data_IF_948697554341
#
_entry.id   IF_948697554341
#
_cell.length_a   1.000
_cell.length_b   1.000
_cell.length_c   1.000
_cell.angle_alpha   90.00
_cell.angle_beta   90.00
_cell.angle_gamma   90.00
#
_symmetry.space_group_name_H-M   'P 1'
#
loop_
_entity.id
_entity.type
_entity.pdbx_description
1 polymer ?
#
# COMPACT_ATOMS: atom_id res chain seq x y z
N UNK A 1 -15.78 -29.44 12.02
CA UNK A 1 -16.53 -27.95 12.40
C UNK A 1 -14.82 -27.02 11.89
N UNK A 2 -13.97 -26.97 10.89
CA UNK A 2 -13.39 -26.97 10.15
C UNK A 2 -13.35 -25.82 9.01
N UNK A 3 -13.83 -25.54 8.46
CA UNK A 3 -13.96 -24.83 7.34
C UNK A 3 -14.59 -23.41 7.42
N UNK A 4 -15.32 -22.94 8.34
CA UNK A 4 -15.45 -21.62 8.57
C UNK A 4 -14.64 -20.66 8.95
N UNK A 5 -13.39 -21.25 9.50
CA UNK A 5 -12.38 -20.42 9.78
C UNK A 5 -11.21 -20.05 8.52
N UNK A 6 -11.27 -20.75 7.94
CA UNK A 6 -10.54 -20.87 6.77
C UNK A 6 -11.15 -19.74 5.84
N UNK A 7 -12.38 -19.66 5.64
CA UNK A 7 -12.89 -19.18 5.01
C UNK A 7 -13.13 -17.62 4.96
N UNK A 8 -13.48 -17.56 6.31
CA UNK A 8 -12.95 -15.95 7.00
C UNK A 8 -11.70 -15.29 6.98
N UNK A 9 -10.53 -15.90 6.84
CA UNK A 9 -9.19 -15.24 7.15
C UNK A 9 -9.07 -14.64 5.26
N UNK A 10 -9.27 -15.49 4.12
CA UNK A 10 -9.21 -15.39 3.09
C UNK A 10 -10.19 -13.97 2.66
N UNK A 11 -11.60 -13.79 3.27
CA UNK A 11 -12.29 -12.31 2.81
C UNK A 11 -11.89 -11.36 3.03
N UNK A 12 -11.27 -11.28 4.86
CA UNK A 12 -10.56 -10.40 5.69
C UNK A 12 -9.39 -10.07 4.67
N UNK A 13 -8.35 -11.00 4.19
CA UNK A 13 -7.27 -10.98 3.67
C UNK A 13 -7.57 -10.00 1.89
N UNK A 14 -8.61 -10.42 1.88
CA UNK A 14 -8.92 -9.92 0.21
C UNK A 14 -9.64 -8.54 0.30
N UNK A 15 -10.55 -8.54 1.43
CA UNK A 15 -11.14 -7.39 1.82
C UNK A 15 -9.93 -5.94 2.07
N UNK A 16 -8.88 -6.27 2.90
CA UNK A 16 -7.68 -5.90 3.23
C UNK A 16 -7.16 -4.94 1.67
N UNK A 17 -6.78 -6.27 0.91
CA UNK A 17 -5.92 -5.67 -0.32
C UNK A 17 -6.58 -5.12 -1.38
N UNK A 18 -8.44 -5.26 -1.04
CA UNK A 18 -8.75 -4.53 -2.11
C UNK A 18 -8.99 -2.56 -1.87
N UNK A 19 -8.88 -2.54 0.02
CA UNK A 19 -8.87 -1.35 0.44
C UNK A 19 -7.18 -1.05 0.00
N UNK A 20 -6.20 -1.62 -0.17
CA UNK A 20 -4.70 -1.20 -0.70
C UNK A 20 -4.84 -0.62 -1.93
N UNK A 21 -5.59 -1.70 -2.75
CA UNK A 21 -5.56 -1.27 -4.34
C UNK A 21 -6.64 0.09 -4.47
N UNK A 22 -7.60 0.41 -3.71
CA UNK A 22 -8.53 1.66 -4.11
C UNK A 22 -7.48 2.65 -3.70
N UNK A 23 -6.45 2.56 -2.55
CA UNK A 23 -5.41 3.41 -2.02
C UNK A 23 -4.75 4.18 -3.18
N UNK A 24 -4.21 2.83 -4.07
CA UNK A 24 -3.09 3.29 -5.18
C UNK A 24 -3.96 3.54 -6.30
N UNK A 25 -5.07 3.78 -6.86
CA UNK A 25 -6.00 4.11 -7.66
C UNK A 25 -6.38 5.30 -7.62
N UNK A 26 -6.56 6.01 -6.32
CA UNK A 26 -6.73 7.60 -6.06
C UNK A 26 -5.44 7.89 -5.59
N UNK A 27 -4.21 7.09 -5.57
CA UNK A 27 -2.99 7.91 -5.96
C UNK A 27 -2.63 8.52 -7.09
N UNK A 28 -2.87 7.09 -8.10
CA UNK A 28 -3.20 7.63 -9.75
C UNK A 28 -3.90 8.97 -9.13
N UNK A 29 -4.83 8.60 -9.36
CA UNK A 29 -6.15 9.98 -9.80
C UNK A 29 -6.05 10.94 -9.35
N UNK A 30 -5.28 11.01 -8.37
CA UNK A 30 -4.61 12.77 -7.41
C UNK A 30 -3.84 13.44 -7.52
N UNK A 31 -2.60 12.43 -8.71
CA UNK A 31 -1.34 12.99 -9.14
C UNK A 31 -0.93 14.77 -9.26
N UNK A 32 -2.16 15.25 -9.87
CA UNK A 32 -1.97 16.41 -9.77
C UNK A 32 -2.73 17.09 -9.09
N UNK A 33 -3.65 17.03 -7.32
CA UNK A 33 -4.06 17.29 -7.06
C UNK A 33 -3.63 16.57 -5.19
N UNK A 34 -2.54 16.68 -4.98
CA UNK A 34 -1.76 15.70 -4.02
C UNK A 34 -2.55 16.31 -2.67
N UNK A 35 -3.01 17.34 -2.58
CA UNK A 35 -3.53 17.52 -0.94
C UNK A 35 -4.45 17.23 -0.32
N UNK A 36 -5.75 16.58 -2.03
CA UNK A 36 -6.69 15.75 -1.56
C UNK A 36 -6.46 14.55 -0.84
N UNK A 37 -5.33 13.72 -1.64
CA UNK A 37 -4.98 13.03 -1.75
C UNK A 37 -4.12 12.36 0.18
N UNK A 38 -3.53 13.61 0.31
CA UNK A 38 -3.01 13.73 1.69
C UNK A 38 -3.70 13.55 2.92
N UNK A 39 -5.47 13.89 2.22
CA UNK A 39 -6.58 13.68 3.65
C UNK A 39 -6.85 12.26 3.94
N UNK A 40 -6.49 11.81 2.57
CA UNK A 40 -7.06 9.93 2.72
C UNK A 40 -5.76 9.13 3.44
N UNK A 41 -4.66 9.43 3.29
CA UNK A 41 -3.29 9.18 3.75
C UNK A 41 -3.18 9.54 5.41
N UNK A 42 -3.40 10.46 5.57
CA UNK A 42 -3.44 10.73 7.03
C UNK A 42 -4.43 10.05 8.29
N UNK A 43 -5.48 9.87 6.74
CA UNK A 43 -6.83 8.90 7.62
C UNK A 43 -6.62 7.26 7.90
N UNK A 44 -5.45 6.68 6.98
CA UNK A 44 -5.03 5.69 7.03
C UNK A 44 -3.65 5.78 7.94
N UNK A 45 -2.96 6.81 8.06
CA UNK A 45 -1.99 6.98 9.50
C UNK A 45 -2.72 6.64 10.69
N UNK A 46 -3.84 7.14 11.06
CA UNK A 46 -4.13 7.12 12.21
C UNK A 46 -4.73 5.92 12.27
N UNK A 47 -5.27 4.83 11.36
CA UNK A 47 -5.70 3.61 11.57
C UNK A 47 -4.33 2.57 11.51
N UNK A 48 -3.71 2.66 11.34
CA UNK A 48 -2.13 2.05 11.35
C UNK A 48 -1.67 2.50 12.66
N UNK A 49 -1.68 3.56 13.25
CA UNK A 49 -1.00 4.07 14.19
C UNK A 49 -1.79 3.35 15.77
N UNK A 50 -3.62 3.42 15.24
CA UNK A 50 -4.04 1.73 16.32
C UNK A 50 -3.28 0.91 16.56
N UNK A 51 -3.36 0.30 15.33
CA UNK A 51 -2.91 -0.94 14.86
C UNK A 51 -1.47 -1.54 15.59
N UNK A 52 -0.54 -0.44 15.13
CA UNK A 52 0.57 -0.32 15.92
C UNK A 52 0.64 -0.52 17.93
N UNK A 53 -0.30 0.63 17.75
CA UNK A 53 -0.61 0.23 19.76
C UNK A 53 -1.04 -1.11 20.45
N UNK A 54 -2.20 -1.75 18.99
CA UNK A 54 -3.05 -2.50 19.82
C UNK A 54 -2.63 -3.97 19.19
N UNK A 55 -2.20 -3.83 17.99
CA UNK A 55 -1.23 -5.49 17.35
C UNK A 55 -0.15 -5.28 17.17
N UNK A 56 0.83 -4.34 17.47
CA UNK A 56 2.06 -4.65 17.51
C UNK A 56 2.86 -4.22 15.83
N UNK A 57 2.44 -3.60 15.22
CA UNK A 57 2.53 -3.45 13.57
C UNK A 57 3.68 -2.54 14.01
N UNK A 58 4.78 -3.05 13.11
CA UNK A 58 6.09 -2.64 12.95
C UNK A 58 6.28 -2.18 11.43
N UNK A 59 7.19 -0.58 11.36
CA UNK A 59 7.12 0.31 10.60
C UNK A 59 8.16 -0.66 9.45
N UNK A 60 8.75 -2.03 9.12
CA UNK A 60 9.31 -2.68 8.35
C UNK A 60 8.39 -3.06 7.05
N UNK A 61 6.74 -3.86 7.85
CA UNK A 61 6.14 -3.88 6.96
C UNK A 61 5.67 -2.96 5.85
N UNK A 62 6.04 -1.77 6.06
CA UNK A 62 5.76 -0.78 4.73
C UNK A 62 7.10 -1.29 3.87
N UNK A 63 8.32 -1.76 3.81
CA UNK A 63 9.18 -2.38 3.21
C UNK A 63 8.60 -3.71 2.33
N UNK A 64 8.34 -4.38 3.33
CA UNK A 64 8.18 -5.50 2.44
C UNK A 64 6.73 -5.87 1.67
N UNK A 65 5.91 -4.46 1.90
CA UNK A 65 4.56 -4.13 1.11
C UNK A 65 5.35 -3.53 0.37
N UNK A 66 6.13 -2.66 -0.18
CA UNK A 66 6.51 -1.76 -1.30
C UNK A 66 7.31 -2.97 -2.02
N UNK A 67 7.91 -4.13 -1.65
CA UNK A 67 8.73 -4.89 -2.70
C UNK A 67 7.66 -5.84 -3.32
N UNK A 68 7.02 -6.55 -2.40
CA UNK A 68 5.39 -7.25 -2.67
C UNK A 68 4.93 -6.61 -3.96
N UNK A 69 4.47 -5.30 -3.64
CA UNK A 69 3.14 -4.71 -4.39
C UNK A 69 4.39 -4.43 -6.15
N UNK A 70 5.44 -4.25 -5.83
CA UNK A 70 6.09 -3.71 -6.95
C UNK A 70 6.31 -5.08 -7.85
N UNK A 71 7.11 -6.43 -7.28
CA UNK A 71 6.75 -7.48 -7.98
C UNK A 71 5.59 -8.15 -8.37
N UNK A 72 4.84 -7.54 -7.94
CA UNK A 72 3.26 -8.31 -8.25
C UNK A 72 3.03 -7.05 -9.96
N UNK A 73 2.97 -5.68 -9.59
CA UNK A 73 3.08 -5.13 -10.37
C UNK A 73 3.33 -5.74 -12.04
N UNK A 74 5.18 -5.46 -11.29
CA UNK A 74 5.88 -6.14 -12.79
C UNK A 74 5.38 -7.73 -13.17
N UNK A 75 5.41 -8.06 -12.69
CA UNK A 75 4.63 -9.90 -12.68
C UNK A 75 3.10 -10.10 -13.95
N UNK A 76 2.42 -8.71 -13.52
CA UNK A 76 1.17 -8.02 -14.03
C UNK A 76 1.63 -7.76 -15.33
N UNK A 77 2.73 -6.94 -15.60
CA UNK A 77 2.84 -5.89 -16.84
C UNK A 77 2.75 -6.99 -17.76
N UNK A 78 4.13 -7.32 -17.39
CA UNK A 78 5.09 -8.61 -18.21
C UNK A 78 4.14 -10.22 -18.69
N UNK A 79 3.04 -10.61 -18.46
CA UNK A 79 1.66 -11.42 -18.35
C UNK A 79 0.93 -10.68 -19.28
N UNK A 80 1.06 -9.57 -19.42
CA UNK A 80 -0.67 -8.69 -19.71
C UNK A 80 -0.73 -9.31 -21.46
N UNK A 81 -1.19 -9.22 -21.94
CA UNK A 81 -2.03 -9.78 -23.29
C UNK A 81 -2.39 -8.08 -23.86
N UNK A 82 -2.87 -7.41 -23.20
CA UNK A 82 -3.69 -6.17 -23.92
C UNK A 82 -2.39 -5.23 -24.28
N UNK A 83 -0.76 -5.63 -23.49
CA UNK A 83 -0.04 -4.03 -23.96
C UNK A 83 1.29 -5.01 -23.96
N UNK A 84 2.05 -5.20 -25.04
CA UNK A 84 3.25 -5.82 -25.21
C UNK A 84 4.40 -4.90 -24.88
N UNK A 85 5.04 -5.29 -23.66
CA UNK A 85 6.15 -3.84 -22.79
C UNK A 85 7.56 -4.66 -23.83
N UNK A 86 8.09 -3.33 -24.42
CA UNK A 86 9.69 -3.62 -24.17
C UNK A 86 10.50 -4.00 -22.59
N UNK A 87 11.37 -4.53 -22.24
CA UNK A 87 11.79 -3.96 -21.08
C UNK A 87 12.05 -3.05 -20.68
N UNK A 88 12.36 -2.05 -21.54
CA UNK A 88 12.80 -0.61 -21.52
C UNK A 88 11.90 0.33 -20.61
N UNK A 89 10.67 -0.19 -21.12
CA UNK A 89 9.19 0.59 -20.87
C UNK A 89 8.81 -0.12 -19.50
N UNK A 90 8.77 -1.27 -19.64
CA UNK A 90 8.22 -2.21 -17.63
C UNK A 90 9.31 -1.56 -17.09
N UNK A 91 10.72 -1.30 -16.99
CA UNK A 91 11.64 -0.80 -15.85
C UNK A 91 11.19 0.61 -15.99
N UNK A 92 10.84 1.36 -17.00
CA UNK A 92 10.22 2.90 -16.49
C UNK A 92 9.22 3.19 -15.89
N UNK A 93 8.17 2.11 -15.94
CA UNK A 93 6.86 2.09 -15.40
C UNK A 93 6.84 1.58 -13.67
N UNK A 94 7.66 0.15 -14.10
CA UNK A 94 8.16 0.00 -12.71
C UNK A 94 8.71 0.91 -11.41
N UNK A 95 9.62 1.80 -11.70
CA UNK A 95 10.50 3.26 -11.74
C UNK A 95 9.14 3.92 -11.14
N UNK A 96 8.40 4.22 -11.83
CA UNK A 96 7.52 5.34 -11.50
C UNK A 96 6.40 4.75 -10.27
N UNK A 97 6.10 3.47 -10.51
CA UNK A 97 5.28 2.85 -9.74
C UNK A 97 5.73 2.58 -8.45
N UNK A 98 7.22 2.40 -8.47
CA UNK A 98 8.13 2.45 -7.12
C UNK A 98 7.75 4.05 -6.30
N UNK A 99 8.10 5.13 -7.06
CA UNK A 99 8.21 6.11 -6.44
C UNK A 99 6.52 6.39 -5.73
N UNK A 100 5.41 6.51 -6.66
CA UNK A 100 4.10 6.19 -6.05
C UNK A 100 3.78 5.44 -4.75
N UNK A 101 3.79 4.29 -4.63
CA UNK A 101 4.02 3.25 -3.48
C UNK A 101 4.97 3.51 -2.26
N UNK A 102 6.11 4.50 -2.98
CA UNK A 102 6.86 4.55 -1.52
C UNK A 102 6.48 5.62 -1.27
N UNK A 103 6.13 6.74 -1.96
CA UNK A 103 5.24 8.05 -1.35
C UNK A 103 4.27 7.98 -0.75
N UNK A 104 3.10 6.79 -1.02
CA UNK A 104 2.04 6.67 -0.46
C UNK A 104 2.88 5.69 1.12
N UNK A 105 3.54 5.36 1.37
CA UNK A 105 4.26 4.76 2.67
C UNK A 105 4.80 5.66 3.44
N UNK A 106 5.37 6.47 3.04
CA UNK A 106 6.12 7.49 3.63
C UNK A 106 5.49 8.39 3.97
N UNK A 107 4.02 8.76 3.30
CA UNK A 107 3.01 9.51 4.21
C UNK A 107 2.14 9.31 5.11
N UNK A 108 1.67 7.72 4.79
CA UNK A 108 1.27 7.05 5.82
C UNK A 108 1.38 6.57 6.89
N UNK A 109 3.06 6.58 6.69
CA UNK A 109 4.07 6.51 7.92
C UNK A 109 4.38 7.61 9.02
N UNK A 110 4.43 9.33 8.56
CA UNK A 110 4.91 9.95 8.97
C UNK A 110 3.32 10.22 9.98
N UNK A 111 2.19 10.30 9.13
CA UNK A 111 0.62 9.96 10.22
C UNK A 111 1.09 9.53 11.14
N UNK A 112 1.35 8.00 11.00
CA UNK A 112 1.57 7.32 12.72
C UNK A 112 2.57 8.01 12.96
N UNK A 113 3.36 8.60 13.28
CA UNK A 113 4.09 9.13 13.97
C UNK A 113 3.53 10.63 14.68
N UNK A 114 2.61 11.38 13.76
CA UNK A 114 1.90 12.18 14.34
C UNK A 114 1.13 12.04 15.12
N UNK A 115 0.31 10.76 15.04
CA UNK A 115 -0.54 10.41 15.94
C UNK A 115 -0.64 9.59 17.22
N UNK A 116 0.58 9.07 17.49
CA UNK A 116 1.33 8.49 18.19
C UNK A 116 2.67 8.81 18.36
N UNK A 117 3.09 9.47 19.23
CA UNK A 117 4.22 10.37 19.78
C UNK A 117 5.41 9.73 20.56
N UNK A 118 4.62 8.90 21.83
CA UNK A 118 4.69 8.13 23.08
C UNK A 118 5.80 6.65 22.82
N UNK A 119 6.66 6.81 22.54
CA UNK A 119 7.73 5.65 22.04
C UNK A 119 8.86 6.21 21.78
N UNK A 120 9.37 7.27 22.02
CA UNK A 120 10.42 7.37 21.70
C UNK A 120 11.31 8.09 22.93
N UNK A 121 11.02 7.54 24.11
CA UNK A 121 11.11 8.07 25.57
C UNK A 121 11.57 6.71 26.24
#
# INVERSE_FOLDING_TARGET
>A
MTDSVVDKRGSEFSFQAMRFFQVLEAGINHLGHLDDFNQVLDNLGRRHGKLKQSHGFHPYYWSVFLECTIYQIRLTLERSRAIKWTASELDRVIILWRHLVQGICKRIEVSVFVYCPFYFT
#
